data_IF_001580655656
#
_entry.id   IF_001580655656
#
_cell.length_a   1.000
_cell.length_b   1.000
_cell.length_c   1.000
_cell.angle_alpha   90.00
_cell.angle_beta   90.00
_cell.angle_gamma   90.00
#
_symmetry.space_group_name_H-M   'P 1'
#
loop_
_entity.id
_entity.type
_entity.pdbx_description
1 polymer ?
#
# COMPACT_ATOMS: atom_id res chain seq x y z
N UNK A 1 -18.94 1.91 0.28
CA UNK A 1 -18.89 2.17 -0.68
C UNK A 1 -16.97 2.27 -0.93
N UNK A 2 -16.83 1.41 -1.60
CA UNK A 2 -15.31 1.31 -2.04
C UNK A 2 -14.22 2.42 -2.71
N UNK A 3 -13.41 3.37 -1.86
CA UNK A 3 -12.81 3.73 -2.82
C UNK A 3 -11.67 3.46 -3.59
N UNK A 4 -11.32 3.58 -5.06
CA UNK A 4 -10.56 3.47 -6.01
C UNK A 4 -9.38 4.31 -5.55
N UNK A 5 -8.16 3.24 -5.61
CA UNK A 5 -7.07 4.06 -5.64
C UNK A 5 -6.59 4.27 -7.14
N UNK A 6 -6.04 5.49 -7.33
CA UNK A 6 -5.89 5.73 -8.42
C UNK A 6 -4.02 6.20 -8.47
N UNK A 7 -3.76 5.97 -9.80
CA UNK A 7 -2.38 7.26 -9.80
C UNK A 7 -2.09 8.61 -9.66
N UNK A 8 -1.49 9.11 -9.21
CA UNK A 8 -1.13 10.23 -8.60
C UNK A 8 -1.87 10.56 -6.86
N UNK A 9 -2.52 9.31 -6.88
CA UNK A 9 -3.23 9.48 -5.63
C UNK A 9 -1.89 9.45 -3.94
N UNK A 10 -1.95 10.89 -3.35
CA UNK A 10 -0.89 10.69 -2.30
C UNK A 10 -1.18 9.76 -1.12
N UNK A 11 -0.70 9.50 -0.17
CA UNK A 11 -1.16 8.82 0.71
C UNK A 11 -0.20 8.89 1.64
N UNK A 12 -0.51 8.70 3.35
CA UNK A 12 0.60 8.66 4.35
C UNK A 12 0.77 7.45 4.61
N UNK A 13 1.70 6.61 4.88
CA UNK A 13 2.41 5.20 5.28
C UNK A 13 2.95 5.71 6.86
N UNK A 14 2.71 4.24 7.50
CA UNK A 14 3.81 3.90 8.72
C UNK A 14 3.59 2.59 8.41
N UNK A 15 5.15 1.83 9.09
CA UNK A 15 5.45 0.37 9.29
C UNK A 15 5.09 0.09 10.52
N UNK A 16 3.64 -0.55 11.10
CA UNK A 16 3.01 -0.95 12.39
C UNK A 16 4.09 -1.20 13.37
N UNK A 17 5.43 -2.23 13.07
CA UNK A 17 6.33 -2.66 13.98
C UNK A 17 7.50 -1.73 14.13
N UNK A 18 7.92 -0.72 13.24
CA UNK A 18 8.40 0.66 13.58
C UNK A 18 8.60 1.11 15.28
N UNK A 19 9.76 1.33 15.80
CA UNK A 19 9.76 2.36 16.92
C UNK A 19 10.98 2.97 16.49
N UNK A 20 10.82 3.93 17.02
CA UNK A 20 9.43 4.88 16.97
C UNK A 20 8.48 4.66 15.44
N UNK A 21 7.37 5.12 15.60
CA UNK A 21 6.82 4.65 14.27
C UNK A 21 6.98 6.21 13.19
N UNK A 22 7.39 6.06 12.35
CA UNK A 22 7.42 7.21 11.44
C UNK A 22 6.77 7.48 10.19
N UNK A 23 5.80 8.62 10.10
CA UNK A 23 4.95 9.29 9.08
C UNK A 23 5.84 9.18 7.56
N UNK A 24 5.84 8.49 6.74
CA UNK A 24 6.09 8.57 5.39
C UNK A 24 5.36 8.66 4.34
N UNK A 25 5.63 9.10 3.78
CA UNK A 25 4.41 9.60 2.15
C UNK A 25 4.81 9.47 0.72
N UNK A 26 4.35 8.72 0.11
CA UNK A 26 4.31 8.35 -1.07
C UNK A 26 3.14 8.70 -2.22
N UNK A 27 3.16 8.26 -3.67
CA UNK A 27 2.10 9.07 -4.46
C UNK A 27 1.99 7.54 -5.54
N UNK A 28 0.87 7.24 -5.58
CA UNK A 28 0.64 5.98 -6.20
C UNK A 28 1.53 6.24 -8.09
N UNK A 29 2.33 5.30 -8.31
CA UNK A 29 2.55 5.52 -10.12
C UNK A 29 2.07 4.31 -10.60
N UNK A 30 1.69 3.64 -10.10
CA UNK A 30 0.85 2.17 -11.26
C UNK A 30 0.09 1.53 -10.00
N UNK A 31 -1.29 0.93 -10.41
CA UNK A 31 -2.21 0.48 -9.96
C UNK A 31 -2.14 -1.07 -10.08
N UNK A 32 -1.46 -1.95 -9.59
CA UNK A 32 -0.85 -3.44 -9.82
C UNK A 32 -2.88 -4.24 -9.71
N UNK A 33 -2.85 -3.55 -8.89
CA UNK A 33 -4.91 -4.52 -8.90
C UNK A 33 -5.51 -4.01 -8.20
N UNK A 34 -6.99 -3.67 -8.29
CA UNK A 34 -7.35 -2.36 -7.76
C UNK A 34 -9.12 -3.18 -8.02
N UNK A 35 -8.84 -4.25 -7.76
CA UNK A 35 -10.24 -5.01 -7.56
C UNK A 35 -10.40 -5.71 -6.10
N UNK A 36 -11.45 -5.73 -5.72
CA UNK A 36 -11.85 -6.40 -4.86
C UNK A 36 -12.09 -8.39 -5.43
N UNK A 37 -11.53 -8.89 -4.36
CA UNK A 37 -11.84 -10.20 -4.33
C UNK A 37 -12.43 -11.01 -3.57
N UNK A 38 -13.53 -11.65 -4.10
CA UNK A 38 -13.75 -12.28 -3.18
C UNK A 38 -13.13 -13.80 -2.72
N UNK A 39 -12.25 -13.43 -1.74
CA UNK A 39 -11.71 -14.20 -1.15
C UNK A 39 -12.73 -15.66 -0.89
N UNK A 40 -12.56 -16.84 -1.03
CA UNK A 40 -13.47 -18.01 -0.01
C UNK A 40 -12.80 -18.15 0.96
N UNK A 41 -14.66 -18.57 1.48
CA UNK A 41 -14.00 -18.89 3.30
C UNK A 41 -12.88 -19.87 3.42
N UNK A 42 -12.08 -20.28 2.87
CA UNK A 42 -11.16 -21.37 3.00
C UNK A 42 -9.78 -20.84 2.68
N UNK A 43 -10.16 -19.88 1.94
CA UNK A 43 -8.49 -19.30 1.77
C UNK A 43 -7.19 -18.47 2.64
N UNK A 44 -6.03 -19.86 2.31
CA UNK A 44 -5.10 -19.56 2.97
C UNK A 44 -4.31 -17.99 2.99
N UNK A 45 -3.87 -17.38 3.99
CA UNK A 45 -3.31 -16.25 3.86
C UNK A 45 -2.26 -15.89 2.85
N UNK A 46 -2.34 -15.27 2.01
CA UNK A 46 -1.44 -15.09 0.93
C UNK A 46 -1.46 -13.21 0.63
N UNK A 47 -0.43 -12.92 0.04
CA UNK A 47 -0.27 -11.36 -0.10
C UNK A 47 -0.85 -11.25 -1.62
N UNK A 48 -1.49 -10.68 -1.78
CA UNK A 48 -1.86 -9.84 -3.25
C UNK A 48 -0.81 -8.23 -3.73
N UNK A 49 -0.12 -8.48 -4.88
CA UNK A 49 -0.29 -6.39 -5.45
C UNK A 49 -0.87 -6.24 -5.63
N UNK A 50 -0.63 -4.77 -5.03
CA UNK A 50 -1.66 -4.06 -5.19
C UNK A 50 -1.77 -2.34 -6.07
N UNK A 51 -0.40 -2.04 -5.33
CA UNK A 51 0.30 -0.44 -6.54
C UNK A 51 1.37 -0.32 -5.69
N UNK A 52 2.06 0.39 -6.99
CA UNK A 52 3.39 0.70 -6.58
C UNK A 52 3.47 2.32 -6.81
N UNK A 53 4.54 2.81 -5.87
CA UNK A 53 4.24 4.03 -5.46
C UNK A 53 5.43 4.81 -5.41
N UNK A 54 5.89 6.16 -5.57
CA UNK A 54 7.07 6.32 -5.45
C UNK A 54 7.28 7.08 -4.17
N UNK A 55 8.47 6.99 -3.16
CA UNK A 55 8.40 7.52 -2.11
C UNK A 55 8.25 9.19 -2.03
N UNK A 56 7.98 9.99 -1.38
CA UNK A 56 8.03 11.73 -0.78
C UNK A 56 8.90 12.06 -0.34
N UNK A 57 9.74 13.40 -0.25
CA UNK A 57 9.66 13.82 -1.88
C UNK A 57 10.41 13.27 -2.65
N UNK A 58 9.81 13.53 -4.01
CA UNK A 58 10.72 12.44 -4.71
C UNK A 58 11.92 13.49 -5.43
N UNK A 59 13.05 12.59 -5.79
CA UNK A 59 14.52 13.02 -6.12
C UNK A 59 14.58 12.39 -7.46
N UNK A 60 15.91 12.38 -7.89
CA UNK A 60 16.01 11.95 -9.04
C UNK A 60 16.06 11.02 -9.54
N UNK A 61 16.36 9.96 -8.46
CA UNK A 61 16.30 8.51 -8.93
C UNK A 61 15.50 8.05 -7.42
N UNK A 62 13.92 8.45 -8.00
CA UNK A 62 12.84 8.16 -6.75
C UNK A 62 12.79 6.81 -5.99
N UNK A 63 12.35 6.54 -5.05
CA UNK A 63 12.29 5.30 -4.53
C UNK A 63 11.09 4.77 -4.72
N UNK A 64 11.06 3.39 -5.55
CA UNK A 64 10.00 2.77 -5.55
C UNK A 64 9.64 1.34 -4.72
N UNK A 65 8.38 2.21 -3.73
CA UNK A 65 7.44 0.90 -3.20
C UNK A 65 6.55 0.20 -4.09
N UNK A 66 6.36 -1.59 -3.84
CA UNK A 66 5.29 -1.80 -3.89
C UNK A 66 4.57 -2.37 -2.72
N UNK A 67 3.22 -1.67 -2.98
CA UNK A 67 2.49 -2.16 -1.67
C UNK A 67 1.83 -3.61 -1.68
N UNK A 68 1.35 -4.36 -0.89
CA UNK A 68 0.81 -5.50 -1.35
C UNK A 68 -0.57 -5.37 -0.11
N UNK A 69 -1.38 -6.24 -0.34
CA UNK A 69 -2.94 -6.51 0.49
C UNK A 69 -3.02 -7.68 0.92
N UNK A 70 -3.03 -8.25 1.99
CA UNK A 70 -3.11 -9.71 2.96
C UNK A 70 -4.95 -9.80 2.54
N UNK A 71 -4.81 -11.44 2.54
CA UNK A 71 -6.04 -11.64 2.39
C UNK A 71 -6.93 -11.10 3.68
N UNK A 72 -6.81 -10.91 4.50
CA UNK A 72 -7.15 -10.11 5.82
C UNK A 72 -6.95 -8.69 5.37
N UNK A 73 -7.26 -8.24 4.95
CA UNK A 73 -7.40 -6.74 4.28
C UNK A 73 -6.66 -5.97 4.26
N UNK A 74 -5.22 -6.15 5.30
CA UNK A 74 -4.66 -5.27 6.05
C UNK A 74 -3.63 -4.84 4.63
N UNK A 75 -2.79 -3.63 4.40
CA UNK A 75 -1.79 -3.40 3.51
C UNK A 75 -0.39 -4.22 3.79
N UNK A 76 0.31 -4.04 3.18
CA UNK A 76 1.75 -4.59 3.48
C UNK A 76 2.73 -4.22 2.59
N UNK A 77 3.91 -3.74 3.30
CA UNK A 77 5.17 -3.39 2.81
C UNK A 77 6.79 -4.44 3.02
N UNK A 78 6.98 -5.00 1.87
CA UNK A 78 7.95 -5.84 2.00
C UNK A 78 7.01 -7.02 3.60
N UNK A 79 6.23 -7.31 3.67
CA UNK A 79 6.20 -8.13 4.36
C UNK A 79 5.57 -7.39 5.60
N UNK A 80 5.21 -6.58 6.09
CA UNK A 80 5.64 -5.74 6.92
C UNK A 80 4.02 -4.86 6.93
N UNK A 81 3.23 -5.22 7.84
CA UNK A 81 2.23 -4.35 7.73
C UNK A 81 2.17 -2.67 8.24
N UNK A 82 1.71 -2.19 7.15
CA UNK A 82 1.29 -0.57 7.07
C UNK A 82 0.08 -0.51 7.56
N UNK A 83 0.10 1.04 8.44
CA UNK A 83 -0.97 2.25 8.11
C UNK A 83 -1.06 2.68 6.94
N UNK A 84 -2.41 3.05 6.45
CA UNK A 84 -2.39 3.92 5.47
C UNK A 84 -3.17 4.85 4.98
N UNK A 85 -3.34 5.98 5.24
CA UNK A 85 -4.18 7.24 5.30
C UNK A 85 -4.13 7.88 3.57
N UNK A 86 -5.13 7.75 2.96
CA UNK A 86 -5.42 8.70 1.79
C UNK A 86 -5.76 10.06 2.26
N UNK A 87 -4.71 11.11 1.27
CA UNK A 87 -4.80 12.11 1.03
C UNK A 87 -5.34 13.14 -0.03
N UNK A 88 -6.36 14.48 0.59
CA UNK A 88 -6.91 14.48 -0.61
C UNK A 88 -5.46 15.71 -2.03
#
# INVERSE_FOLDING_TARGET
>A
MQSEIKVGQRFKFNILSDDPAQERQAVVTRVLSNREEGFGTEVEFYFAYWVEAHELPETEVPTTLVFERGTDGNAYLDGRMVSITMLK
#
